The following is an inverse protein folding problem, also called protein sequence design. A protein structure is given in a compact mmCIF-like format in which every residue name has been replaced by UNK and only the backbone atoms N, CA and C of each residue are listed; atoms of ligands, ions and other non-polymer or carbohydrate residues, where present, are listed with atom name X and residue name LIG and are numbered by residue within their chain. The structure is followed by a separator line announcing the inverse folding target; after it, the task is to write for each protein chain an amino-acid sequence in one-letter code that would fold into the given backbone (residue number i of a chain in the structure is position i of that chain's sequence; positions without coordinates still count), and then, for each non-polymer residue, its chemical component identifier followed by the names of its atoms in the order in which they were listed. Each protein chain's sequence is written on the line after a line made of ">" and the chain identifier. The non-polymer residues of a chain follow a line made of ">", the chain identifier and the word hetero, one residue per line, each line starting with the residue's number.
data_IF_202334450040
#
_entry.id   IF_202334450040
#
_cell.length_a   1.000
_cell.length_b   1.000
_cell.length_c   1.000
_cell.angle_alpha   90.00
_cell.angle_beta   90.00
_cell.angle_gamma   90.00
#
_symmetry.space_group_name_H-M   'P 1'
#
loop_
_entity.id
_entity.type
_entity.pdbx_description
1 polymer ?
#
# COMPACT_ATOMS: atom_id res chain seq x y z
N UNK A 1 39.55 44.40 5.94
CA UNK A 1 40.77 43.91 5.17
C UNK A 1 41.12 42.34 4.91
N UNK A 2 40.50 42.42 3.54
CA UNK A 2 40.38 41.14 2.79
C UNK A 2 41.33 40.54 2.94
N UNK A 3 42.02 39.29 3.84
CA UNK A 3 42.53 38.45 3.71
C UNK A 3 42.46 37.64 2.36
N UNK A 4 43.55 37.52 1.64
CA UNK A 4 43.34 36.78 0.24
C UNK A 4 43.87 35.44 0.97
N UNK A 5 43.19 34.18 0.57
CA UNK A 5 43.19 32.90 0.31
C UNK A 5 44.55 32.63 -0.39
N UNK A 6 45.51 32.15 0.28
CA UNK A 6 46.35 31.16 -0.25
C UNK A 6 46.25 29.94 -1.15
N UNK A 7 47.03 29.83 -2.10
CA UNK A 7 46.81 28.79 -3.13
C UNK A 7 46.60 27.44 -2.57
N UNK A 8 47.61 27.37 -1.39
CA UNK A 8 47.35 26.06 -0.87
C UNK A 8 45.60 25.97 0.23
N UNK A 9 45.50 27.00 0.70
CA UNK A 9 44.35 26.95 1.16
C UNK A 9 43.13 26.87 0.51
N UNK A 10 42.95 27.78 -1.04
CA UNK A 10 42.20 27.17 -1.86
C UNK A 10 41.94 25.60 -2.29
N UNK A 11 42.90 25.06 -2.36
CA UNK A 11 42.97 23.94 -3.21
C UNK A 11 42.47 22.86 -1.81
N UNK A 12 42.77 23.09 -0.74
CA UNK A 12 42.37 22.13 0.38
C UNK A 12 41.11 22.95 0.57
N UNK A 13 40.24 24.04 0.66
CA UNK A 13 39.06 23.96 0.84
C UNK A 13 37.63 23.74 -0.78
N UNK A 14 38.89 23.84 -1.99
CA UNK A 14 37.80 22.67 -2.88
C UNK A 14 38.27 21.30 -2.87
N UNK A 15 38.96 20.63 -1.90
CA UNK A 15 38.81 19.28 -1.73
C UNK A 15 37.85 18.70 -0.78
N UNK A 16 36.77 19.76 0.13
CA UNK A 16 36.70 19.48 0.89
C UNK A 16 35.11 19.76 0.57
N UNK A 17 34.82 20.74 0.10
CA UNK A 17 33.59 21.05 -1.18
C UNK A 17 33.57 19.70 -2.03
N UNK A 18 34.29 19.26 -2.58
CA UNK A 18 34.20 18.10 -3.39
C UNK A 18 33.73 16.71 -2.87
N UNK A 19 34.67 16.64 -1.37
CA UNK A 19 34.02 15.50 -1.35
C UNK A 19 32.52 15.60 -0.06
N UNK A 20 32.52 16.80 0.45
CA UNK A 20 30.99 16.80 0.52
C UNK A 20 30.19 17.00 -0.27
N UNK A 21 30.31 17.47 -1.29
CA UNK A 21 29.75 17.25 -3.29
C UNK A 21 29.46 15.59 -3.46
N UNK A 22 30.90 15.20 -3.48
CA UNK A 22 30.15 13.60 -3.32
C UNK A 22 29.38 12.92 -2.10
N UNK A 23 29.46 13.14 -1.03
CA UNK A 23 28.72 12.28 0.08
C UNK A 23 27.08 12.62 -0.21
N UNK A 24 26.75 13.78 -0.46
CA UNK A 24 25.35 14.37 -0.97
C UNK A 24 25.06 13.49 -2.30
N UNK A 25 25.44 13.63 -3.29
CA UNK A 25 25.65 12.27 -4.69
C UNK A 25 25.08 11.18 -4.38
N UNK A 26 26.22 10.49 -3.82
CA UNK A 26 26.25 8.83 -3.02
C UNK A 26 25.23 8.39 -2.49
N UNK A 27 24.32 9.75 -1.35
CA UNK A 27 23.38 9.86 -0.53
C UNK A 27 22.40 9.63 -1.51
N UNK A 28 22.18 10.79 -2.32
CA UNK A 28 20.83 10.71 -2.92
C UNK A 28 20.77 9.57 -4.23
N UNK A 29 21.81 8.88 -5.16
CA UNK A 29 21.54 7.47 -5.13
C UNK A 29 21.35 6.50 -4.71
N UNK A 30 21.70 6.61 -3.27
CA UNK A 30 21.22 5.49 -2.54
C UNK A 30 20.47 5.75 -2.01
N UNK A 31 20.04 6.55 -1.48
CA UNK A 31 17.81 7.09 -1.17
C UNK A 31 17.33 6.54 -2.65
N UNK A 32 17.40 6.62 -3.66
CA UNK A 32 16.74 6.64 -4.88
C UNK A 32 16.71 4.93 -5.18
N UNK A 33 18.16 4.08 -4.82
CA UNK A 33 18.12 2.77 -4.72
C UNK A 33 17.18 2.44 -3.50
N UNK A 34 16.73 2.99 -2.52
CA UNK A 34 16.42 2.29 -1.12
C UNK A 34 14.67 2.44 -1.17
N UNK A 35 13.50 2.51 -2.43
CA UNK A 35 12.87 2.62 -2.63
C UNK A 35 11.70 1.68 -2.20
N UNK A 36 12.41 0.57 -1.94
CA UNK A 36 11.94 -0.91 -1.04
C UNK A 36 10.58 -0.66 -0.17
N UNK A 37 10.61 0.43 0.50
CA UNK A 37 9.38 0.65 1.93
C UNK A 37 8.49 1.54 1.38
N UNK A 38 8.42 1.80 -0.10
CA UNK A 38 7.18 2.40 -1.30
C UNK A 38 6.87 1.94 -2.01
N UNK A 39 7.70 0.76 -2.14
CA UNK A 39 7.50 -0.62 -3.27
C UNK A 39 6.75 -1.51 -2.91
N UNK A 40 6.88 -1.99 -1.57
CA UNK A 40 6.59 -2.79 -0.63
C UNK A 40 5.20 -2.51 -0.49
N UNK A 41 4.89 -1.63 -0.21
CA UNK A 41 3.37 -0.64 0.39
C UNK A 41 2.64 -0.75 -0.78
N UNK A 42 2.67 -0.22 -1.73
CA UNK A 42 1.99 -0.20 -3.07
C UNK A 42 1.69 -1.54 -3.79
N UNK A 43 2.80 -2.56 -3.27
CA UNK A 43 2.48 -4.11 -3.64
C UNK A 43 1.54 -4.70 -2.89
N UNK A 44 1.55 -4.46 -1.46
CA UNK A 44 0.76 -4.73 -0.43
C UNK A 44 -0.69 -4.19 -0.63
N UNK A 45 -0.54 -2.86 -1.02
CA UNK A 45 -2.20 -2.41 -1.17
C UNK A 45 -3.01 -3.32 -2.45
N UNK A 46 -2.54 -3.82 -3.58
CA UNK A 46 -2.86 -4.12 -4.43
C UNK A 46 -2.78 -5.72 -4.15
N UNK A 47 -2.20 -6.56 -4.41
CA UNK A 47 -2.41 -7.92 -4.14
C UNK A 47 -2.95 -8.68 -2.76
N UNK A 48 -2.72 -7.57 -1.81
CA UNK A 48 -3.55 -8.14 -0.46
C UNK A 48 -4.91 -7.64 0.08
N UNK A 49 -5.23 -6.05 -0.32
CA UNK A 49 -6.39 -5.30 -0.20
C UNK A 49 -6.89 -5.50 -1.34
N UNK A 50 -6.70 -5.12 -2.74
CA UNK A 50 -7.60 -4.91 -3.70
C UNK A 50 -8.36 -6.56 -3.94
N UNK A 51 -7.18 -7.46 -3.62
CA UNK A 51 -8.09 -8.79 -4.32
C UNK A 51 -8.51 -9.26 -3.40
N UNK A 52 -8.95 -8.78 -2.11
CA UNK A 52 -9.71 -9.37 -0.75
C UNK A 52 -10.88 -8.77 -0.41
N UNK A 53 -10.75 -7.57 -1.24
CA UNK A 53 -12.18 -7.00 -1.36
C UNK A 53 -12.96 -7.55 -2.39
N UNK A 54 -12.65 -8.21 -3.70
CA UNK A 54 -13.31 -8.59 -4.23
C UNK A 54 -13.41 -10.01 -3.92
N UNK A 55 -13.06 -10.80 -3.38
CA UNK A 55 -13.79 -12.28 -2.72
C UNK A 55 -14.95 -11.65 -1.63
N UNK A 56 -14.46 -10.66 -1.06
CA UNK A 56 -15.72 -9.97 0.05
C UNK A 56 -17.22 -9.51 -1.34
N UNK A 57 -16.60 -9.11 -2.23
CA UNK A 57 -18.03 -8.79 -3.47
C UNK A 57 -18.55 -9.75 -3.56
N UNK A 58 -17.76 -10.57 -3.80
CA UNK A 58 -18.14 -11.96 -4.64
C UNK A 58 -18.95 -12.91 -3.74
N UNK A 59 -18.74 -13.05 -2.82
CA UNK A 59 -19.28 -13.64 -1.58
C UNK A 59 -20.85 -13.22 -0.89
N UNK A 60 -20.61 -11.88 -1.36
CA UNK A 60 -22.02 -10.75 -0.74
C UNK A 60 -22.74 -10.98 -1.70
N UNK A 61 -22.22 -10.82 -3.13
CA UNK A 61 -23.13 -11.75 -4.21
C UNK A 61 -24.05 -13.00 -4.18
N UNK A 62 -23.17 -13.70 -3.89
CA UNK A 62 -23.35 -15.32 -4.21
C UNK A 62 -24.40 -15.23 -3.04
N UNK A 63 -24.05 -14.78 -1.71
CA UNK A 63 -25.02 -14.81 -0.18
C UNK A 63 -26.35 -14.79 -0.86
N UNK A 64 -26.07 -12.83 -1.74
CA UNK A 64 -27.59 -12.34 -1.70
C UNK A 64 -28.94 -13.13 -2.66
N UNK A 65 -27.92 -13.64 -3.30
CA UNK A 65 -28.40 -14.44 -4.87
C UNK A 65 -29.42 -16.13 -4.02
N UNK A 66 -28.51 -16.73 -3.35
CA UNK A 66 -29.09 -17.64 -2.43
C UNK A 66 -30.10 -17.23 -1.45
N UNK A 67 -30.31 -15.72 -1.11
CA UNK A 67 -31.23 -15.47 -0.24
C UNK A 67 -32.59 -14.98 -1.13
N UNK A 68 -32.34 -14.42 -2.07
CA UNK A 68 -33.34 -14.26 -3.40
C UNK A 68 -34.31 -15.47 -4.20
N UNK A 69 -32.99 -16.41 -3.77
CA UNK A 69 -33.64 -18.16 -4.52
C UNK A 69 -34.55 -18.85 -2.87
N UNK A 70 -34.02 -18.68 -1.96
CA UNK A 70 -34.83 -18.94 -1.10
C UNK A 70 -36.30 -18.45 -1.17
N UNK A 71 -36.24 -17.13 -1.07
CA UNK A 71 -37.47 -16.16 -0.93
C UNK A 71 -38.30 -16.15 -1.76
N UNK A 72 -37.78 -17.02 -2.96
CA UNK A 72 -39.05 -17.38 -4.52
C UNK A 72 -39.19 -18.57 -4.38
N UNK A 73 -39.46 -19.81 -3.55
CA UNK A 73 -40.29 -20.63 -3.63
C UNK A 73 -39.78 -21.66 -4.48
N UNK A 74 -38.54 -21.18 -5.38
CA UNK A 74 -37.61 -22.35 -6.54
C UNK A 74 -37.00 -23.14 -6.10
N UNK A 75 -36.63 -23.07 -4.77
CA UNK A 75 -35.89 -23.58 -3.89
C UNK A 75 -34.80 -25.13 -4.36
N UNK A 76 -34.05 -25.17 -5.32
CA UNK A 76 -33.00 -25.69 -5.08
C UNK A 76 -32.29 -26.32 -3.90
N UNK A 77 -32.91 -26.70 -2.53
CA UNK A 77 -32.46 -27.29 -1.66
C UNK A 77 -31.17 -28.45 -2.14
N UNK A 78 -29.92 -28.20 -1.96
CA UNK A 78 -28.93 -28.83 -2.34
C UNK A 78 -28.39 -28.42 -3.43
N UNK A 79 -26.97 -28.70 -3.36
CA UNK A 79 -25.63 -28.67 -4.01
C UNK A 79 -25.85 -27.95 -5.51
N UNK A 80 -25.35 -26.64 -5.49
CA UNK A 80 -25.92 -25.67 -6.02
C UNK A 80 -24.07 -25.40 -6.62
N UNK A 81 -23.83 -24.69 -7.75
CA UNK A 81 -22.26 -24.74 -7.85
C UNK A 81 -21.86 -23.22 -7.16
N UNK A 82 -22.78 -22.87 -6.83
CA UNK A 82 -22.95 -21.33 -5.68
C UNK A 82 -22.20 -22.23 -4.50
N UNK A 83 -22.71 -22.91 -3.48
CA UNK A 83 -21.66 -23.59 -2.67
C UNK A 83 -20.13 -24.04 -2.85
N UNK A 84 -19.85 -24.57 -3.71
CA UNK A 84 -18.36 -24.81 -4.17
C UNK A 84 -18.16 -23.50 -4.76
N UNK A 85 -18.58 -22.57 -4.94
CA UNK A 85 -17.88 -21.42 -5.64
C UNK A 85 -17.42 -20.20 -4.26
N UNK A 86 -18.47 -20.20 -3.55
CA UNK A 86 -18.48 -20.21 -1.60
C UNK A 86 -17.56 -20.68 -1.26
N UNK A 87 -17.39 -21.87 -1.06
CA UNK A 87 -15.99 -22.74 -0.74
C UNK A 87 -14.49 -22.07 -1.22
N UNK A 88 -14.62 -22.18 -2.27
CA UNK A 88 -13.63 -21.86 -2.99
C UNK A 88 -13.23 -19.89 -2.50
N UNK A 89 -14.06 -19.41 -2.62
CA UNK A 89 -13.70 -17.77 -2.44
C UNK A 89 -13.27 -17.59 -0.82
N UNK A 90 -13.96 -18.78 0.38
CA UNK A 90 -13.44 -18.75 1.78
C UNK A 90 -11.94 -19.07 1.30
N UNK A 91 -11.96 -20.34 1.32
CA UNK A 91 -10.45 -20.31 1.01
C UNK A 91 -9.66 -19.52 0.12
N UNK A 92 -9.50 -19.10 -0.61
CA UNK A 92 -9.14 -17.73 -1.30
C UNK A 92 -8.24 -16.88 -0.43
N UNK A 93 -9.99 -16.11 -0.01
CA UNK A 93 -9.57 -15.09 0.96
C UNK A 93 -9.08 -15.50 2.34
N UNK A 94 -9.07 -16.76 3.18
CA UNK A 94 -8.28 -17.16 4.08
C UNK A 94 -6.51 -17.53 3.65
N UNK A 95 -6.25 -17.40 2.23
CA UNK A 95 -4.85 -17.30 1.91
C UNK A 95 -4.62 -15.96 2.05
N UNK A 96 -5.42 -14.82 2.29
CA UNK A 96 -4.80 -13.57 2.16
C UNK A 96 -4.30 -12.72 3.38
N UNK A 97 -3.49 -11.91 3.81
CA UNK A 97 -3.00 -11.55 4.65
C UNK A 97 -4.13 -10.62 5.64
N UNK A 98 -4.94 -11.78 6.57
CA UNK A 98 -5.85 -10.93 7.54
C UNK A 98 -5.18 -10.38 8.46
N UNK A 99 -6.13 -9.21 9.20
CA UNK A 99 -5.55 -8.54 10.28
C UNK A 99 -5.96 -9.48 11.32
N UNK A 100 -6.03 -9.09 12.74
CA UNK A 100 -6.78 -9.84 14.08
C UNK A 100 -8.29 -9.29 13.89
N UNK A 101 -8.54 -8.28 13.44
CA UNK A 101 -9.69 -7.96 13.35
C UNK A 101 -10.32 -8.99 12.03
N UNK A 102 -10.02 -8.89 10.85
CA UNK A 102 -10.39 -9.65 10.14
C UNK A 102 -10.55 -10.76 10.36
N UNK A 103 -10.30 -11.24 10.95
CA UNK A 103 -9.81 -12.83 11.65
C UNK A 103 -10.79 -13.03 12.14
N UNK A 104 -11.51 -12.15 13.39
CA UNK A 104 -12.35 -12.67 14.33
C UNK A 104 -13.91 -12.70 13.36
N UNK A 105 -13.90 -11.65 12.76
CA UNK A 105 -15.07 -11.96 11.47
C UNK A 105 -15.01 -13.02 9.93
N UNK A 106 -14.26 -13.45 10.23
CA UNK A 106 -13.79 -14.15 9.24
C UNK A 106 -14.39 -15.79 9.76
N UNK A 107 -13.64 -15.61 10.73
CA UNK A 107 -14.23 -17.07 11.75
C UNK A 107 -15.48 -17.33 11.71
N UNK A 108 -16.52 -15.86 12.46
CA UNK A 108 -17.70 -15.87 12.15
C UNK A 108 -18.46 -16.02 10.92
N UNK A 109 -17.80 -15.61 10.14
CA UNK A 109 -18.72 -15.82 8.60
C UNK A 109 -18.59 -17.42 8.24
N UNK A 110 -17.65 -18.08 8.60
CA UNK A 110 -17.17 -19.43 8.33
C UNK A 110 -18.40 -20.02 9.08
N UNK A 111 -18.17 -19.86 10.63
CA UNK A 111 -19.03 -20.53 11.16
C UNK A 111 -20.81 -20.45 10.95
N UNK A 112 -21.29 -19.36 10.39
CA UNK A 112 -22.29 -18.40 9.97
C UNK A 112 -22.63 -19.64 8.45
N UNK A 113 -21.79 -20.07 7.95
CA UNK A 113 -21.64 -20.43 6.60
C UNK A 113 -22.39 -22.12 6.99
N UNK A 114 -20.88 -22.43 7.53
CA UNK A 114 -21.45 -23.82 8.20
C UNK A 114 -22.93 -24.18 8.74
N UNK A 115 -23.47 -23.60 9.67
CA UNK A 115 -24.44 -23.57 10.13
C UNK A 115 -25.20 -23.26 8.57
N UNK A 116 -25.57 -22.16 7.88
CA UNK A 116 -26.31 -22.56 6.93
C UNK A 116 -26.37 -24.41 6.23
N UNK A 117 -25.17 -24.16 5.64
CA UNK A 117 -24.99 -25.40 4.87
C UNK A 117 -26.12 -26.55 6.09
N UNK A 118 -25.38 -26.18 7.22
CA UNK A 118 -26.41 -27.85 7.85
C UNK A 118 -27.89 -27.76 7.85
N UNK A 119 -28.66 -26.08 7.89
CA UNK A 119 -29.96 -26.02 8.02
C UNK A 119 -29.89 -26.33 6.24
N UNK A 120 -29.52 -25.41 5.11
CA UNK A 120 -29.93 -26.63 4.14
C UNK A 120 -30.09 -27.76 3.86
N UNK A 121 -29.05 -28.30 3.99
CA UNK A 121 -28.97 -29.19 4.09
C UNK A 121 -30.54 -30.91 4.66
N UNK A 122 -30.67 -30.21 6.03
CA UNK A 122 -31.60 -30.62 6.85
C UNK A 122 -33.07 -30.50 6.05
N UNK A 123 -33.42 -29.47 5.31
CA UNK A 123 -34.31 -29.23 4.36
C UNK A 123 -34.46 -29.61 3.36
N UNK A 124 -33.52 -30.67 2.34
CA UNK A 124 -32.98 -30.98 1.07
C UNK A 124 -33.62 -32.40 1.60
N UNK A 125 -33.80 -32.92 2.88
CA UNK A 125 -34.37 -34.29 3.29
C UNK A 125 -35.49 -33.92 3.90
N UNK A 126 -36.44 -33.27 3.98
CA UNK A 126 -37.62 -33.07 4.43
C UNK A 126 -38.94 -32.75 3.30
N UNK A 127 -39.75 -33.74 3.78
CA UNK A 127 -40.54 -34.05 2.29
C UNK A 127 -41.39 -32.56 2.65
N UNK A 128 -42.38 -31.68 1.34
CA UNK A 128 -42.42 -30.31 1.49
C UNK A 128 -43.56 -29.40 2.00
N UNK A 129 -43.91 -30.06 2.98
CA UNK A 129 -45.09 -29.62 3.81
C UNK A 129 -44.85 -29.03 5.46
N UNK A 130 -43.39 -28.64 5.28
CA UNK A 130 -43.11 -27.32 6.55
C UNK A 130 -42.41 -25.88 6.05
N UNK A 131 -43.58 -25.46 5.75
CA UNK A 131 -43.22 -24.25 4.76
C UNK A 131 -43.48 -22.85 6.00
N UNK A 132 -43.26 -22.84 7.10
CA UNK A 132 -43.26 -21.56 8.20
C UNK A 132 -42.53 -21.38 9.24
N UNK A 133 -42.03 -22.11 9.66
CA UNK A 133 -41.08 -22.15 10.49
C UNK A 133 -39.12 -21.33 9.65
N UNK A 134 -39.05 -21.92 9.47
CA UNK A 134 -37.63 -22.22 8.41
C UNK A 134 -37.03 -20.68 8.02
N UNK A 135 -38.22 -20.10 7.10
CA UNK A 135 -37.43 -18.56 6.41
C UNK A 135 -36.75 -17.95 7.79
N UNK A 136 -37.54 -17.60 8.60
CA UNK A 136 -37.20 -16.74 9.62
C UNK A 136 -35.84 -16.93 10.42
N UNK A 137 -35.13 -19.13 10.65
CA UNK A 137 -33.95 -19.14 10.78
C UNK A 137 -33.10 -19.00 9.76
N UNK A 138 -33.49 -19.30 8.11
CA UNK A 138 -32.57 -18.89 7.44
C UNK A 138 -32.43 -17.20 7.15
N UNK A 139 -33.38 -16.17 7.34
CA UNK A 139 -33.05 -14.90 7.41
C UNK A 139 -32.07 -14.19 8.21
N UNK A 140 -32.43 -14.62 9.78
CA UNK A 140 -30.88 -14.69 10.81
C UNK A 140 -30.22 -14.96 10.20
N UNK A 141 -29.95 -16.09 9.46
CA UNK A 141 -28.30 -16.44 8.92
C UNK A 141 -27.89 -16.00 8.15
N UNK A 142 -28.52 -15.31 7.30
CA UNK A 142 -28.54 -14.52 6.28
C UNK A 142 -27.66 -12.77 6.25
N UNK A 143 -28.82 -12.48 7.55
CA UNK A 143 -28.20 -10.95 7.94
C UNK A 143 -26.85 -10.77 8.69
N UNK A 144 -26.79 -12.45 10.06
CA UNK A 144 -25.47 -12.37 10.29
C UNK A 144 -24.04 -12.49 9.13
N UNK A 145 -24.32 -13.46 8.09
CA UNK A 145 -23.83 -13.55 7.09
C UNK A 145 -23.00 -12.08 6.30
N UNK A 146 -24.12 -11.45 6.11
CA UNK A 146 -24.20 -9.98 5.26
C UNK A 146 -23.31 -9.11 6.22
N UNK A 147 -23.85 -8.75 7.61
CA UNK A 147 -23.07 -8.08 8.52
C UNK A 147 -22.17 -8.23 8.80
N UNK A 148 -21.25 -9.58 8.81
CA UNK A 148 -19.99 -9.86 8.43
C UNK A 148 -18.82 -9.49 7.28
N UNK A 149 -19.70 -9.77 6.34
CA UNK A 149 -18.96 -9.02 4.73
C UNK A 149 -19.19 -7.70 4.91
N UNK A 150 -19.89 -7.33 5.65
CA UNK A 150 -19.75 -5.48 5.57
C UNK A 150 -18.83 -5.12 6.83
N UNK A 151 -18.70 -5.69 7.74
CA UNK A 151 -17.49 -6.08 9.07
C UNK A 151 -16.37 -5.99 8.27
N UNK A 152 -16.45 -6.55 7.45
CA UNK A 152 -14.86 -7.37 6.51
C UNK A 152 -14.58 -6.02 5.68
N UNK A 153 -15.42 -5.70 4.91
CA UNK A 153 -15.53 -4.74 4.15
C UNK A 153 -14.71 -3.45 4.56
N UNK A 154 -15.41 -3.12 6.07
CA UNK A 154 -15.34 -1.88 6.02
C UNK A 154 -13.65 -1.65 6.91
N UNK A 155 -13.51 -2.99 7.58
CA UNK A 155 -11.90 -3.22 7.87
C UNK A 155 -10.67 -3.28 7.31
N UNK A 156 -10.67 -3.93 6.18
CA UNK A 156 -10.45 -4.20 4.31
C UNK A 156 -10.08 -2.72 3.57
N UNK A 157 -11.00 -1.56 3.82
CA UNK A 157 -11.35 -0.35 3.27
C UNK A 157 -10.63 0.74 4.41
N UNK A 158 -10.42 0.50 5.36
CA UNK A 158 -9.71 1.59 6.83
C UNK A 158 -8.02 1.04 6.41
N UNK A 159 -7.74 -0.33 6.76
CA UNK A 159 -6.42 -0.60 6.44
C UNK A 159 -5.88 -0.39 4.64
N UNK A 160 -7.13 -0.69 3.85
CA UNK A 160 -6.22 -0.06 2.41
C UNK A 160 -6.00 1.37 2.58
N UNK A 161 -6.96 2.18 2.93
CA UNK A 161 -6.60 3.79 3.13
C UNK A 161 -5.18 3.87 4.08
N UNK A 162 -4.98 3.21 5.06
CA UNK A 162 -4.49 3.73 5.75
C UNK A 162 -2.77 3.21 5.32
N UNK A 163 -3.11 1.85 4.81
CA UNK A 163 -1.86 1.80 4.00
C UNK A 163 -1.11 2.57 3.06
N UNK A 164 -1.89 3.22 2.33
CA UNK A 164 -1.75 3.92 1.16
C UNK A 164 -1.58 5.41 1.69
N UNK A 165 -2.29 5.46 2.49
CA UNK A 165 -1.50 7.28 3.55
C UNK A 165 -0.53 7.08 3.32
N UNK A 166 0.36 5.89 4.33
CA UNK A 166 1.40 5.63 5.31
C UNK A 166 2.65 5.52 4.30
N UNK A 167 1.94 4.93 2.90
CA UNK A 167 3.05 5.25 1.98
C UNK A 167 3.15 6.35 0.91
N UNK A 168 1.93 7.29 0.36
CA UNK A 168 1.96 8.41 0.15
C UNK A 168 3.33 9.66 1.34
N UNK A 169 2.97 9.44 2.49
CA UNK A 169 3.52 9.64 3.37
C UNK A 169 5.66 9.85 3.17
N UNK A 170 5.59 8.56 3.35
CA UNK A 170 6.78 7.78 2.87
C UNK A 170 7.74 8.72 1.40
N UNK A 171 6.83 8.72 0.85
CA UNK A 171 7.45 8.68 -0.92
C UNK A 171 7.57 10.34 -1.02
N UNK A 172 6.14 11.26 -0.01
CA UNK A 172 6.27 12.75 -0.21
C UNK A 172 7.70 13.20 0.60
N UNK A 173 7.65 12.64 1.97
CA UNK A 173 9.20 13.02 2.24
C UNK A 173 10.35 12.82 2.18
N UNK A 174 10.26 11.07 1.15
CA UNK A 174 11.77 11.33 0.76
C UNK A 174 11.89 12.37 -0.77
N UNK A 175 10.55 12.58 -1.58
CA UNK A 175 10.75 13.24 -2.41
C UNK A 175 11.14 15.09 -1.99
N UNK A 176 10.91 15.06 -1.00
CA UNK A 176 11.13 16.68 -0.12
C UNK A 176 12.75 16.69 -0.13
N UNK A 177 13.30 15.01 0.69
CA UNK A 177 14.85 15.25 1.15
C UNK A 177 15.46 15.01 0.00
N UNK A 178 15.21 14.56 -1.39
CA UNK A 178 15.60 14.81 -2.55
C UNK A 178 15.95 15.97 -3.21
N UNK A 179 14.76 16.74 -3.23
CA UNK A 179 15.01 17.85 -3.67
C UNK A 179 15.73 19.28 -3.04
N UNK A 180 16.02 18.93 -1.43
CA UNK A 180 16.60 19.79 -0.72
C UNK A 180 18.30 19.13 -1.02
N UNK A 181 18.08 17.80 -1.39
CA UNK A 181 19.92 17.46 -1.68
C UNK A 181 19.89 18.13 -2.98
N UNK A 182 19.59 18.17 -3.63
CA UNK A 182 19.93 18.79 -5.03
C UNK A 182 19.96 20.53 -4.98
N UNK A 183 19.35 20.95 -3.95
CA UNK A 183 19.43 22.35 -3.63
C UNK A 183 20.46 22.73 -3.31
N UNK A 184 21.18 22.21 -2.38
CA UNK A 184 22.68 21.50 -1.49
C UNK A 184 23.63 21.21 -2.87
N UNK A 185 23.57 20.29 -3.95
CA UNK A 185 24.20 20.62 -5.31
C UNK A 185 24.92 21.51 -5.39
N UNK A 186 23.78 22.53 -5.95
CA UNK A 186 23.47 23.59 -6.80
C UNK A 186 24.66 24.39 -5.84
N UNK A 187 24.31 24.69 -4.49
CA UNK A 187 24.83 25.76 -4.08
C UNK A 187 26.42 25.47 -3.73
N UNK A 188 27.07 24.07 -3.33
CA UNK A 188 28.38 23.69 -3.28
C UNK A 188 29.19 23.71 -4.83
N UNK A 189 28.27 23.36 -5.67
CA UNK A 189 28.65 23.73 -7.31
C UNK A 189 28.73 25.03 -7.26
N UNK A 190 28.19 26.07 -7.21
CA UNK A 190 28.26 27.61 -6.84
C UNK A 190 29.44 27.75 -6.40
N UNK A 191 30.12 27.44 -5.13
CA UNK A 191 30.73 27.97 -4.65
C UNK A 191 31.95 27.34 -4.55
N UNK A 192 32.21 26.11 -5.54
CA UNK A 192 33.28 25.53 -6.43
C UNK A 192 34.14 26.38 -6.68
N UNK A 193 32.58 27.08 -7.90
CA UNK A 193 33.03 27.46 -9.39
C UNK A 193 34.01 29.54 -8.85
N UNK A 194 33.41 29.86 -7.56
CA UNK A 194 33.17 30.87 -6.89
C UNK A 194 35.47 30.98 -6.54
N UNK A 195 35.12 29.87 -5.88
CA UNK A 195 36.72 29.48 -5.59
C UNK A 195 37.75 29.24 -6.12
N UNK A 196 37.34 28.79 -7.76
CA UNK A 196 38.22 28.08 -8.39
C UNK A 196 38.37 29.98 -9.55
N UNK A 197 37.24 30.54 -9.90
CA UNK A 197 37.42 31.62 -10.59
C UNK A 197 37.93 32.30 -10.09
N UNK A 198 37.68 33.19 -8.98
CA UNK A 198 38.17 34.32 -8.16
C UNK A 198 39.50 34.03 -8.11
N UNK A 199 40.20 33.39 -8.67
CA UNK A 199 41.46 33.50 -8.65
C UNK A 199 42.59 34.28 -9.59
N UNK A 200 42.26 34.83 -10.90
CA UNK A 200 43.28 35.19 -11.66
C UNK A 200 43.18 36.68 -11.31
N UNK A 201 44.23 37.27 -11.40
CA UNK A 201 44.65 38.57 -11.79
C UNK A 201 45.93 38.27 -12.76
N UNK A 202 45.78 38.53 -14.06
CA UNK A 202 47.22 38.48 -14.87
C UNK A 202 48.26 39.33 -14.95
N UNK A 203 49.62 39.01 -14.51
CA UNK A 203 50.37 39.70 -13.77
C UNK A 203 50.94 40.37 -15.04
N UNK A 204 50.23 41.23 -15.88
CA UNK A 204 51.05 41.70 -17.01
C UNK A 204 52.10 43.32 -16.07
N UNK A 205 53.53 42.44 -16.41
CA UNK A 205 54.50 43.20 -16.40
C UNK A 205 54.24 43.95 -17.23
N UNK A 206 54.02 45.11 -17.24
CA UNK A 206 54.30 46.57 -18.09
C UNK A 206 56.39 46.15 -17.82
N UNK A 207 56.90 46.30 -18.59
CA UNK A 207 58.23 46.80 -19.44
C UNK A 207 58.11 47.91 -20.00
N UNK A 208 58.55 49.07 -18.88
CA UNK A 208 58.87 50.36 -19.18
C UNK A 208 60.07 49.96 -19.56
N UNK A 209 61.01 50.20 -19.97
CA UNK A 209 62.31 50.96 -20.33
C UNK A 209 62.26 51.97 -21.10
N UNK A 210 62.45 52.94 -20.12
CA UNK A 210 62.95 54.55 -20.50
C UNK A 210 64.46 53.95 -20.53
N UNK A 211 65.53 53.72 -21.87
CA UNK A 211 66.49 54.32 -22.04
C UNK A 211 67.23 53.87 -23.57
#
# INVERSE_FOLDING_TARGET
>A
MHKKLTLKQRLNTGFILAVAFLLVLTSNELNRRNFSTADHTVNSVFEDRVVALEYIYRLNNLFHQKELELSSAKGSWGHDGKSESIKELLENFSNTKLTPNESVHFAQLKDNYRELETLENSFSRTPATTEIGSTKEFSVLFEKIGNNLDKLSKVQLSEGRQLTYLSNKALSMNLLLSKLQVVFLIVIGLLMVLIIFHGEKPFIKMVGKDA
#
